data_IF_131610538415
#
_entry.id   IF_131610538415
#
_cell.length_a   1.000
_cell.length_b   1.000
_cell.length_c   1.000
_cell.angle_alpha   90.00
_cell.angle_beta   90.00
_cell.angle_gamma   90.00
#
_symmetry.space_group_name_H-M   'P 1'
#
loop_
_entity.id
_entity.type
_entity.pdbx_description
1 polymer ?
#
# COMPACT_ATOMS: atom_id res chain seq x y z
N UNK A 1 14.70 17.33 10.71
CA UNK A 1 14.62 17.50 9.40
C UNK A 1 13.22 16.63 9.36
N UNK A 2 12.00 17.13 9.21
CA UNK A 2 10.71 16.58 9.29
C UNK A 2 10.18 15.59 7.71
N UNK A 3 10.80 16.28 6.61
CA UNK A 3 10.50 15.40 5.62
C UNK A 3 10.78 14.20 4.73
N UNK A 4 11.42 13.50 5.61
CA UNK A 4 11.43 12.13 5.29
C UNK A 4 10.36 11.55 6.40
N UNK A 5 9.44 11.67 7.12
CA UNK A 5 8.85 11.35 7.51
C UNK A 5 7.50 11.09 7.07
N UNK A 6 7.23 12.69 6.42
CA UNK A 6 6.25 12.95 5.65
C UNK A 6 6.15 12.21 4.60
N UNK A 7 7.09 11.91 3.47
CA UNK A 7 7.56 11.73 2.75
C UNK A 7 7.39 10.01 2.41
N UNK A 8 7.77 9.13 3.30
CA UNK A 8 7.09 8.19 3.61
C UNK A 8 5.79 7.93 4.15
N UNK A 9 5.29 8.62 5.15
CA UNK A 9 3.68 8.96 5.32
C UNK A 9 2.58 8.58 4.01
N UNK A 10 3.06 9.93 3.16
CA UNK A 10 2.48 10.02 1.73
C UNK A 10 2.47 8.71 1.23
N UNK A 11 3.66 8.38 0.56
CA UNK A 11 3.83 7.12 -0.10
C UNK A 11 3.07 5.80 0.31
N UNK A 12 3.15 5.74 1.95
CA UNK A 12 2.19 4.70 2.43
C UNK A 12 0.96 4.53 1.85
N UNK A 13 0.08 6.13 2.68
CA UNK A 13 -1.37 5.89 2.05
C UNK A 13 -1.20 5.94 0.45
N UNK A 14 -0.61 6.02 0.05
CA UNK A 14 -0.97 6.13 -1.65
C UNK A 14 -0.86 4.60 -2.16
N UNK A 15 -0.17 3.85 -1.37
CA UNK A 15 -0.32 1.94 -1.69
C UNK A 15 -1.33 1.61 -1.11
N UNK A 16 -1.17 1.75 0.33
CA UNK A 16 -2.83 1.76 0.86
C UNK A 16 -4.43 1.91 0.20
N UNK A 17 -4.60 3.27 -0.40
CA UNK A 17 -5.20 3.52 -0.86
C UNK A 17 -5.86 2.64 -2.30
N UNK A 18 -4.17 2.35 -3.06
CA UNK A 18 -4.73 1.45 -4.22
C UNK A 18 -4.98 0.39 -4.02
N UNK A 19 -4.69 -0.19 -2.91
CA UNK A 19 -4.75 -1.59 -2.68
C UNK A 19 -6.43 -1.83 -1.74
N UNK A 20 -6.79 -0.70 -0.98
CA UNK A 20 -7.48 -0.62 -0.89
C UNK A 20 -8.95 -0.74 -2.17
N UNK A 21 -8.53 0.56 -3.35
CA UNK A 21 -9.35 0.42 -4.70
C UNK A 21 -9.60 -0.72 -5.17
N UNK A 22 -8.46 -1.56 -5.16
CA UNK A 22 -8.46 -2.67 -6.08
C UNK A 22 -8.98 -3.89 -5.27
N UNK A 23 -9.82 -3.70 -4.08
CA UNK A 23 -10.32 -5.02 -3.45
C UNK A 23 -9.44 -5.74 -2.48
N UNK A 24 -8.36 -5.42 -2.09
CA UNK A 24 -6.75 -6.05 -1.55
C UNK A 24 -7.07 -5.88 -0.42
N UNK A 25 -7.58 -4.97 0.49
CA UNK A 25 -7.69 -4.32 1.70
C UNK A 25 -8.57 -4.02 1.81
N UNK A 26 -9.46 -4.02 3.13
CA UNK A 26 -10.48 -3.76 3.50
C UNK A 26 -10.52 -2.85 4.59
N UNK A 27 -11.12 -1.47 4.40
CA UNK A 27 -10.86 -0.39 5.01
C UNK A 27 -11.28 -0.50 6.11
N UNK A 28 -12.21 -1.48 6.86
CA UNK A 28 -11.70 -1.65 7.95
C UNK A 28 -10.95 -2.76 8.82
N UNK A 29 -10.23 -3.05 7.93
CA UNK A 29 -9.28 -4.07 8.49
C UNK A 29 -7.72 -3.42 9.34
N UNK A 30 -7.93 -3.88 10.82
CA UNK A 30 -7.32 -3.01 11.62
C UNK A 30 -5.58 -3.51 11.16
N UNK A 31 -5.61 -4.55 10.38
CA UNK A 31 -3.99 -5.14 9.99
C UNK A 31 -3.15 -4.39 9.01
N UNK A 32 -4.31 -3.15 8.09
CA UNK A 32 -3.60 -2.53 7.10
C UNK A 32 -2.90 -1.49 7.52
N UNK A 33 -3.20 -1.04 8.87
CA UNK A 33 -2.60 0.14 9.63
C UNK A 33 -1.32 -0.56 9.96
N UNK A 34 -0.66 -1.95 10.45
CA UNK A 34 0.07 -2.86 10.88
C UNK A 34 1.14 -2.76 9.39
N UNK A 35 0.66 -3.14 8.23
CA UNK A 35 1.94 -2.90 7.27
C UNK A 35 2.87 -1.84 7.07
N UNK A 36 3.90 -2.39 6.91
CA UNK A 36 5.04 -1.23 6.69
C UNK A 36 4.92 -1.37 5.15
N UNK A 37 5.46 -0.17 4.47
CA UNK A 37 6.08 0.69 3.47
C UNK A 37 6.34 -0.34 2.74
N UNK A 38 7.23 -1.41 2.91
CA UNK A 38 7.74 -2.64 2.23
C UNK A 38 6.76 -3.68 1.80
N UNK A 39 6.25 -3.85 2.89
CA UNK A 39 4.67 -5.10 2.61
C UNK A 39 3.70 -4.51 1.36
N UNK A 40 3.55 -2.75 1.87
CA UNK A 40 2.48 -2.39 1.01
C UNK A 40 2.96 -2.42 -0.01
N UNK A 41 4.39 -1.69 -0.79
CA UNK A 41 5.16 -1.50 -2.15
C UNK A 41 4.93 -3.36 -2.58
N UNK A 42 5.65 -4.23 -1.71
CA UNK A 42 5.52 -5.65 -2.06
C UNK A 42 3.91 -6.37 -2.56
N UNK A 43 3.13 -6.05 -1.60
CA UNK A 43 1.50 -6.59 -2.17
C UNK A 43 1.13 -5.71 -3.54
N UNK A 44 1.00 -4.28 -3.78
CA UNK A 44 0.90 -3.29 -4.91
C UNK A 44 2.29 -4.13 -5.99
N UNK A 45 3.15 -4.46 -5.97
CA UNK A 45 4.12 -4.91 -6.97
C UNK A 45 3.78 -6.16 -7.00
N UNK A 46 3.44 -6.95 -6.18
CA UNK A 46 2.77 -8.65 -6.72
C UNK A 46 1.36 -8.53 -7.49
N UNK A 47 0.30 -7.37 -7.55
CA UNK A 47 -0.95 -7.03 -7.83
C UNK A 47 -0.33 -6.12 -9.10
N UNK A 48 0.30 -5.59 -9.28
CA UNK A 48 0.70 -5.38 -11.15
C UNK A 48 1.18 -6.49 -11.41
N UNK A 49 2.52 -7.39 -10.84
CA UNK A 49 2.68 -8.61 -11.84
C UNK A 49 1.54 -9.18 -12.16
N UNK A 50 0.58 -9.54 -11.30
CA UNK A 50 -0.40 -10.19 -11.53
C UNK A 50 -1.74 -9.70 -12.42
N UNK A 51 -1.82 -8.47 -12.43
CA UNK A 51 -2.05 -7.35 -13.97
C UNK A 51 -1.46 -7.95 -14.68
N UNK A 52 -0.49 -8.14 -15.21
CA UNK A 52 0.31 -9.06 -16.79
C UNK A 52 -0.47 -10.09 -16.84
N UNK A 53 -1.40 -10.31 -16.91
CA UNK A 53 -2.25 -11.85 -17.34
C UNK A 53 -3.42 -11.41 -18.12
N UNK A 54 -3.61 -10.56 -18.72
CA UNK A 54 -4.73 -10.11 -19.64
C UNK A 54 -4.52 -10.73 -21.01
#
# INVERSE_FOLDING_TARGET
MPFLREAVEKQRRFFMNQLIENGLLKHSDKPANKFTLTELKHAYNNFCKKGVQK
#
